data_IF_145239286188
#
_entry.id   IF_145239286188
#
_cell.length_a   1.000
_cell.length_b   1.000
_cell.length_c   1.000
_cell.angle_alpha   90.00
_cell.angle_beta   90.00
_cell.angle_gamma   90.00
#
_symmetry.space_group_name_H-M   'P 1'
#
loop_
_entity.id
_entity.type
_entity.pdbx_description
1 polymer ?
#
# COMPACT_ATOMS: atom_id res chain seq x y z
N UNK A 1 69.49 -11.87 -14.75
CA UNK A 1 70.48 -12.72 -16.03
C UNK A 1 68.78 -12.22 -17.19
N UNK A 2 69.26 -11.08 -18.02
CA UNK A 2 69.51 -10.86 -18.76
C UNK A 2 68.47 -10.53 -19.67
N UNK A 3 68.34 -9.27 -20.41
CA UNK A 3 68.83 -8.14 -21.18
C UNK A 3 68.86 -8.61 -22.39
N UNK A 4 67.95 -8.06 -23.53
CA UNK A 4 67.79 -7.27 -23.87
C UNK A 4 66.61 -6.70 -25.42
N UNK A 5 66.28 -5.43 -24.97
CA UNK A 5 66.48 -4.39 -26.22
C UNK A 5 67.29 -4.04 -27.06
N UNK A 6 67.26 -3.62 -28.45
CA UNK A 6 66.60 -2.55 -28.80
C UNK A 6 66.57 -2.78 -30.82
N UNK A 7 65.66 -1.65 -31.03
CA UNK A 7 66.26 -1.06 -32.39
C UNK A 7 65.19 -0.61 -33.55
N UNK A 8 64.17 0.52 -33.72
CA UNK A 8 64.35 1.22 -34.73
C UNK A 8 64.95 0.90 -36.18
N UNK A 9 63.24 1.48 -36.75
CA UNK A 9 63.85 2.75 -37.81
C UNK A 9 62.41 2.91 -38.89
N UNK A 10 61.76 4.18 -38.70
CA UNK A 10 61.39 4.52 -40.08
C UNK A 10 61.42 4.40 -41.15
N UNK A 11 60.49 4.67 -41.71
CA UNK A 11 60.12 5.67 -42.65
C UNK A 11 58.54 6.03 -43.11
N UNK A 12 59.01 7.18 -43.77
CA UNK A 12 57.83 8.34 -43.67
C UNK A 12 57.00 7.46 -44.94
N UNK A 13 55.69 8.22 -45.44
CA UNK A 13 54.89 8.20 -47.02
C UNK A 13 53.86 8.73 -46.37
N UNK A 14 53.83 9.61 -47.37
CA UNK A 14 52.71 10.91 -47.67
C UNK A 14 51.24 10.47 -48.00
N UNK A 15 50.80 10.99 -47.67
CA UNK A 15 48.87 11.40 -48.92
C UNK A 15 47.89 10.02 -49.01
N UNK A 16 47.16 10.17 -48.16
CA UNK A 16 45.82 10.50 -49.01
C UNK A 16 44.52 10.84 -48.03
N UNK A 17 43.50 11.90 -47.90
CA UNK A 17 42.42 12.37 -47.31
C UNK A 17 41.69 11.78 -47.60
N UNK A 18 40.99 11.03 -46.89
CA UNK A 18 39.80 10.55 -47.16
C UNK A 18 38.69 11.45 -45.55
N UNK A 19 37.78 12.30 -45.92
CA UNK A 19 36.97 12.23 -45.23
C UNK A 19 35.96 11.01 -44.87
N UNK A 20 36.42 10.37 -43.65
CA UNK A 20 35.27 9.80 -43.22
C UNK A 20 34.21 10.54 -42.09
N UNK A 21 32.75 10.38 -43.41
CA UNK A 21 32.18 10.89 -42.32
C UNK A 21 31.92 10.06 -41.22
N UNK A 22 31.81 10.35 -40.05
CA UNK A 22 31.57 9.62 -39.00
C UNK A 22 29.53 10.01 -38.76
N UNK A 23 29.33 8.49 -38.94
CA UNK A 23 27.45 8.61 -38.75
C UNK A 23 27.46 8.52 -37.65
N UNK A 24 27.04 9.83 -37.11
CA UNK A 24 25.99 9.60 -36.08
C UNK A 24 25.23 8.40 -35.98
N UNK A 25 25.47 7.68 -34.68
CA UNK A 25 24.99 6.22 -34.33
C UNK A 25 23.11 7.06 -34.37
N UNK A 26 22.33 6.41 -34.72
CA UNK A 26 20.73 6.65 -34.16
C UNK A 26 20.44 6.97 -32.55
N UNK A 27 20.65 8.19 -31.85
CA UNK A 27 20.20 8.51 -30.48
C UNK A 27 18.85 7.89 -30.25
N UNK A 28 19.05 6.59 -29.42
CA UNK A 28 17.71 5.86 -29.00
C UNK A 28 16.58 6.82 -28.61
N UNK A 29 15.82 6.95 -29.25
CA UNK A 29 14.52 7.54 -29.28
C UNK A 29 13.72 7.08 -28.36
N UNK A 30 14.41 7.37 -27.10
CA UNK A 30 12.98 6.78 -25.86
C UNK A 30 12.09 6.88 -26.29
N UNK A 31 11.15 5.90 -26.65
CA UNK A 31 9.51 6.08 -26.98
C UNK A 31 9.00 6.58 -26.06
N UNK A 32 7.84 7.29 -26.39
CA UNK A 32 7.48 8.43 -25.55
C UNK A 32 6.20 7.85 -24.87
N UNK A 33 6.23 7.54 -23.87
CA UNK A 33 5.55 6.79 -23.10
C UNK A 33 4.03 7.59 -22.94
N UNK A 34 3.17 6.86 -23.43
CA UNK A 34 1.53 7.18 -23.87
C UNK A 34 1.11 7.60 -22.75
N UNK A 35 0.24 8.78 -22.80
CA UNK A 35 -0.70 9.37 -21.60
C UNK A 35 -1.46 8.26 -20.81
N UNK A 36 -1.22 8.30 -19.57
CA UNK A 36 -2.40 6.99 -18.60
C UNK A 36 -3.35 8.00 -17.50
N UNK A 37 -4.68 7.46 -17.57
CA UNK A 37 -5.41 8.49 -16.53
C UNK A 37 -5.38 7.10 -15.49
N UNK A 38 -4.63 7.50 -13.95
CA UNK A 38 -5.16 6.70 -12.56
C UNK A 38 -5.81 7.34 -12.43
N UNK A 39 -6.69 6.53 -11.21
CA UNK A 39 -8.10 6.67 -10.49
C UNK A 39 -7.57 6.35 -8.79
N UNK A 40 -8.43 6.95 -8.06
CA UNK A 40 -8.80 6.32 -6.79
C UNK A 40 -10.51 6.09 -6.76
N UNK A 41 -11.49 4.89 -7.08
CA UNK A 41 -12.62 4.34 -6.71
C UNK A 41 -12.93 4.33 -5.41
N UNK A 42 -14.17 5.11 -5.22
CA UNK A 42 -14.27 4.80 -3.58
C UNK A 42 -15.55 5.53 -3.38
N UNK A 43 -16.00 5.57 -2.43
CA UNK A 43 -17.48 6.95 -1.86
C UNK A 43 -16.85 7.73 -1.11
N UNK A 44 -17.34 8.81 -0.50
CA UNK A 44 -17.09 10.01 0.27
C UNK A 44 -15.33 10.04 0.29
N UNK A 45 -14.73 10.41 -0.81
CA UNK A 45 -13.08 10.27 -0.79
C UNK A 45 -12.81 11.58 -1.71
N UNK A 46 -13.38 12.44 -1.84
CA UNK A 46 -13.06 13.99 -2.17
C UNK A 46 -12.14 14.72 -1.60
N UNK A 47 -12.10 14.00 -0.28
CA UNK A 47 -10.42 14.97 0.59
C UNK A 47 -9.56 13.51 0.25
N UNK A 48 -9.14 12.51 -0.24
CA UNK A 48 -8.21 11.64 -1.06
C UNK A 48 -6.95 12.65 -0.82
N UNK A 49 -5.64 12.02 -0.13
CA UNK A 49 -4.27 12.48 -0.93
C UNK A 49 -3.90 11.70 -1.75
N UNK A 50 -4.59 10.91 -2.05
CA UNK A 50 -3.72 10.54 -3.36
C UNK A 50 -3.24 10.81 -4.37
N UNK A 51 -4.08 11.67 -4.91
CA UNK A 51 -4.04 12.20 -6.63
C UNK A 51 -2.60 13.51 -5.62
N UNK A 52 -2.39 14.32 -5.27
CA UNK A 52 -1.37 14.81 -4.84
C UNK A 52 0.22 14.43 -4.63
N UNK A 53 0.11 12.76 -3.92
CA UNK A 53 0.93 12.19 -3.92
C UNK A 53 1.56 11.59 -5.32
N UNK A 54 0.32 10.90 -6.03
CA UNK A 54 0.97 10.25 -7.72
C UNK A 54 0.91 11.06 -8.60
N UNK A 55 0.57 12.15 -8.69
CA UNK A 55 0.69 12.92 -9.61
C UNK A 55 2.22 13.74 -9.33
N UNK A 56 2.93 14.10 -7.85
CA UNK A 56 4.02 14.26 -7.57
C UNK A 56 5.06 12.99 -8.36
N UNK A 57 4.62 12.60 -8.17
CA UNK A 57 5.51 10.90 -8.58
C UNK A 57 5.59 10.93 -10.15
N UNK A 58 4.86 11.13 -10.54
CA UNK A 58 4.63 10.74 -11.93
C UNK A 58 5.64 11.99 -12.52
N UNK A 59 5.34 13.64 -12.22
CA UNK A 59 6.21 14.45 -12.65
C UNK A 59 7.20 14.19 -11.97
N UNK A 60 7.97 14.04 -11.37
CA UNK A 60 9.26 13.57 -10.51
C UNK A 60 9.76 13.09 -11.51
N UNK A 61 9.48 12.12 -12.16
CA UNK A 61 9.84 10.46 -13.05
C UNK A 61 9.39 10.80 -14.66
N UNK A 62 9.03 12.27 -14.74
CA UNK A 62 8.53 12.82 -15.73
C UNK A 62 7.34 11.67 -16.92
N UNK A 63 6.17 11.14 -16.39
CA UNK A 63 6.07 10.61 -16.64
C UNK A 63 4.58 11.19 -17.00
N UNK A 64 3.88 11.34 -18.21
CA UNK A 64 3.15 11.77 -18.61
C UNK A 64 1.33 11.23 -17.98
N UNK A 65 1.74 10.63 -17.15
CA UNK A 65 0.00 10.33 -16.44
C UNK A 65 -0.50 11.09 -15.54
N UNK A 66 -1.69 11.25 -15.27
CA UNK A 66 -2.24 11.71 -14.37
C UNK A 66 -3.11 10.85 -13.23
N UNK A 67 -3.75 11.43 -12.12
CA UNK A 67 -4.03 10.22 -11.32
C UNK A 67 -5.28 11.31 -10.54
N UNK A 68 -6.70 10.89 -10.61
CA UNK A 68 -7.60 11.53 -10.42
C UNK A 68 -8.75 11.15 -9.54
N UNK A 69 -9.63 11.65 -9.09
CA UNK A 69 -10.71 10.76 -8.07
C UNK A 69 -11.97 10.38 -8.79
N UNK A 70 -12.39 9.76 -8.66
CA UNK A 70 -13.62 9.03 -9.12
C UNK A 70 -14.24 8.63 -7.96
N UNK A 71 -15.65 9.08 -7.72
CA UNK A 71 -16.31 9.05 -6.20
C UNK A 71 -17.60 8.29 -6.77
N UNK A 72 -18.13 6.96 -6.52
CA UNK A 72 -19.56 6.26 -7.04
C UNK A 72 -19.39 4.87 -5.87
N UNK A 73 -20.80 4.79 -5.05
CA UNK A 73 -21.49 4.31 -4.16
C UNK A 73 -21.18 2.69 -4.17
N UNK A 74 -20.77 2.23 -5.45
CA UNK A 74 -20.23 0.64 -5.84
C UNK A 74 -20.31 0.86 -6.74
N UNK A 75 -19.47 -0.29 -7.48
CA UNK A 75 -18.72 -0.47 -8.83
C UNK A 75 -19.79 -0.27 -9.64
N UNK A 76 -20.33 0.77 -10.03
CA UNK A 76 -20.87 1.07 -11.41
C UNK A 76 -20.43 0.99 -12.42
N UNK A 77 -21.52 0.83 -13.67
CA UNK A 77 -21.15 0.97 -15.23
C UNK A 77 -20.54 2.53 -15.59
N UNK A 78 -20.00 3.30 -14.74
CA UNK A 78 -18.95 4.61 -15.14
C UNK A 78 -18.14 3.92 -14.68
N UNK A 79 -17.64 3.25 -13.55
CA UNK A 79 -16.33 2.27 -13.08
C UNK A 79 -16.16 1.61 -14.29
N UNK A 80 -16.63 0.56 -14.84
CA UNK A 80 -16.68 -0.11 -15.98
C UNK A 80 -16.19 0.34 -17.31
N UNK A 81 -16.97 1.53 -17.37
CA UNK A 81 -16.66 2.41 -18.95
C UNK A 81 -15.45 2.95 -18.39
N UNK A 82 -14.98 3.63 -17.40
CA UNK A 82 -13.77 4.34 -17.52
C UNK A 82 -12.43 3.06 -16.94
N UNK A 83 -12.81 1.86 -16.70
CA UNK A 83 -11.83 0.93 -17.04
C UNK A 83 -11.09 0.33 -18.33
N UNK A 84 -12.45 0.55 -19.07
CA UNK A 84 -12.35 -0.10 -20.56
C UNK A 84 -11.64 0.69 -21.26
N UNK A 85 -11.39 2.17 -20.73
CA UNK A 85 -10.82 3.09 -21.43
C UNK A 85 -9.24 2.55 -22.19
N UNK A 86 -8.82 3.03 -23.56
CA UNK A 86 -7.40 2.98 -23.28
C UNK A 86 -6.48 3.43 -23.46
N UNK A 87 -6.62 4.41 -22.47
CA UNK A 87 -5.57 5.70 -21.86
C UNK A 87 -5.71 5.25 -20.28
N UNK A 88 -6.90 4.34 -19.95
CA UNK A 88 -6.62 3.65 -18.55
C UNK A 88 -5.54 3.28 -17.93
N UNK A 89 -4.95 3.61 -17.01
CA UNK A 89 -3.57 3.16 -16.75
C UNK A 89 -3.34 1.94 -15.72
N UNK A 90 -4.56 2.29 -14.64
CA UNK A 90 -4.73 2.11 -13.28
C UNK A 90 -5.60 2.29 -11.88
N UNK A 91 -5.75 1.50 -11.16
CA UNK A 91 -6.88 2.79 -10.00
C UNK A 91 -6.14 2.23 -8.60
N UNK A 92 -6.46 2.86 -7.55
CA UNK A 92 -6.54 2.29 -6.26
C UNK A 92 -8.02 1.91 -5.96
N UNK A 93 -8.35 1.24 -5.05
CA UNK A 93 -9.73 1.17 -4.95
C UNK A 93 -9.21 1.03 -3.57
N UNK A 94 -10.77 2.11 -2.54
CA UNK A 94 -11.01 2.05 -1.02
C UNK A 94 -12.40 1.94 -0.74
N UNK A 95 -13.37 2.10 0.46
CA UNK A 95 -14.46 1.49 0.38
C UNK A 95 -15.10 2.52 -0.24
N UNK A 96 -16.71 1.76 -0.79
CA UNK A 96 -16.60 0.23 -0.21
C UNK A 96 -16.38 -0.43 -1.12
N UNK A 97 -15.54 -0.06 -2.40
CA UNK A 97 -15.42 -1.14 -3.63
C UNK A 97 -14.50 -2.22 -3.54
N UNK A 98 -13.29 -2.13 -2.43
CA UNK A 98 -12.50 -3.43 -2.68
C UNK A 98 -13.03 -4.51 -2.47
N UNK A 99 -14.08 -5.41 -1.96
CA UNK A 99 -14.70 -6.25 -2.42
C UNK A 99 -16.05 -6.64 -3.12
N UNK A 100 -16.25 -5.40 -3.89
CA UNK A 100 -16.75 -5.52 -5.22
C UNK A 100 -16.15 -5.28 -6.47
N UNK A 101 -14.86 -5.02 -6.81
CA UNK A 101 -14.06 -4.39 -7.78
C UNK A 101 -13.52 -5.80 -8.40
N UNK A 102 -13.77 -6.91 -7.84
CA UNK A 102 -13.55 -8.21 -8.25
C UNK A 102 -14.10 -8.84 -9.64
N UNK A 103 -15.20 -8.01 -9.79
CA UNK A 103 -16.48 -8.10 -10.69
C UNK A 103 -15.85 -7.47 -12.06
N UNK A 104 -15.08 -6.75 -12.03
CA UNK A 104 -14.86 -6.24 -13.32
C UNK A 104 -12.97 -6.74 -14.00
N UNK A 105 -12.29 -7.16 -12.97
CA UNK A 105 -10.87 -7.85 -12.86
C UNK A 105 -10.79 -9.22 -14.21
N UNK A 106 -10.17 -9.14 -14.44
CA UNK A 106 -9.73 -10.28 -15.57
C UNK A 106 -9.06 -11.61 -14.76
N UNK A 107 -8.44 -11.13 -13.80
CA UNK A 107 -7.14 -11.73 -13.01
C UNK A 107 -6.89 -11.54 -11.65
N UNK A 108 -6.31 -12.10 -10.41
CA UNK A 108 -6.29 -11.23 -9.41
C UNK A 108 -4.60 -12.08 -9.15
N UNK A 109 -4.20 -11.53 -8.45
CA UNK A 109 -2.62 -11.77 -7.90
C UNK A 109 -2.93 -12.39 -6.86
N UNK A 110 -2.41 -14.32 -6.96
CA UNK A 110 -2.53 -14.84 -5.49
C UNK A 110 -2.72 -14.67 -4.22
N UNK A 111 -1.90 -13.02 -3.62
CA UNK A 111 -1.90 -12.32 -3.18
C UNK A 111 -3.12 -11.60 -2.64
N UNK A 112 -3.97 -11.28 -3.73
CA UNK A 112 -4.78 -10.72 -3.90
C UNK A 112 -6.18 -11.11 -3.67
N UNK A 113 -6.12 -12.78 -4.10
CA UNK A 113 -7.19 -13.98 -3.52
C UNK A 113 -7.24 -14.31 -2.23
N UNK A 114 -5.79 -14.80 -1.89
CA UNK A 114 -5.45 -15.06 -0.18
C UNK A 114 -6.06 -13.99 0.94
N UNK A 115 -6.30 -12.37 0.22
CA UNK A 115 -6.90 -11.50 1.33
C UNK A 115 -8.32 -11.66 0.91
N UNK A 116 -8.55 -11.35 -0.29
CA UNK A 116 -9.68 -11.38 -0.42
C UNK A 116 -10.59 -10.09 -0.90
N UNK A 117 -9.45 -8.91 -0.98
CA UNK A 117 -10.12 -7.10 -0.79
C UNK A 117 -8.69 -7.10 -1.83
N UNK A 118 -9.08 -6.11 -2.95
CA UNK A 118 -8.24 -5.35 -3.98
C UNK A 118 -8.40 -4.43 -3.29
N UNK A 119 -7.01 -3.37 -3.57
CA UNK A 119 -7.14 -1.75 -2.83
C UNK A 119 -6.51 -1.44 -4.39
N UNK A 120 -5.75 -2.42 -4.96
CA UNK A 120 -4.78 -1.79 -6.64
C UNK A 120 -5.43 -2.59 -7.34
N UNK A 121 -5.83 -1.82 -8.90
CA UNK A 121 -6.04 -2.21 -9.67
C UNK A 121 -4.74 -1.86 -11.01
N UNK A 122 -4.26 -3.14 -12.19
CA UNK A 122 -2.51 -2.88 -12.17
C UNK A 122 -3.06 -3.38 -14.25
N UNK A 123 -2.89 -2.39 -15.36
CA UNK A 123 -3.28 -2.67 -16.68
C UNK A 123 -2.10 -3.60 -17.04
N UNK A 124 -2.31 -4.85 -17.42
CA UNK A 124 -1.01 -5.30 -18.46
C UNK A 124 -1.83 -5.96 -19.62
N UNK A 125 -0.27 -6.23 -20.25
CA UNK A 125 -0.53 -6.95 -21.74
C UNK A 125 -0.02 -7.99 -21.64
N UNK A 126 -1.28 -9.17 -22.11
CA UNK A 126 -0.79 -10.86 -21.84
C UNK A 126 -1.44 -11.39 -23.66
N UNK A 127 -0.63 -11.69 -24.20
CA UNK A 127 -0.43 -12.39 -25.34
C UNK A 127 -1.71 -11.31 -26.54
N UNK A 128 -0.70 -9.69 -26.52
CA UNK A 128 -1.84 -8.68 -27.58
C UNK A 128 -2.56 -8.08 -26.94
N UNK A 129 -3.50 -9.10 -25.57
CA UNK A 129 -4.80 -8.23 -24.62
C UNK A 129 -4.40 -7.75 -23.68
N UNK A 130 -5.34 -6.79 -23.15
CA UNK A 130 -5.26 -5.58 -21.98
C UNK A 130 -5.60 -6.63 -21.33
N UNK A 131 -5.18 -6.65 -20.15
CA UNK A 131 -6.07 -7.62 -18.82
C UNK A 131 -5.80 -6.35 -17.74
N UNK A 132 -6.68 -6.63 -17.38
CA UNK A 132 -7.21 -6.03 -15.84
C UNK A 132 -6.95 -6.94 -14.64
N UNK A 133 -5.75 -6.56 -13.69
CA UNK A 133 -5.20 -7.81 -13.19
C UNK A 133 -5.41 -6.56 -11.58
N UNK A 134 -6.08 -7.48 -10.32
CA UNK A 134 -6.48 -7.25 -9.08
C UNK A 134 -4.97 -7.30 -7.99
N UNK A 135 -4.52 -6.66 -7.10
CA UNK A 135 -3.38 -6.99 -6.07
C UNK A 135 -3.96 -5.90 -4.78
N UNK A 136 -3.29 -6.20 -3.76
CA UNK A 136 -3.50 -5.76 -2.32
C UNK A 136 -2.13 -4.87 -1.75
N UNK A 137 -2.04 -3.84 -1.75
CA UNK A 137 -1.11 -3.17 -0.77
C UNK A 137 -0.79 -2.44 0.21
N UNK A 138 -2.12 -2.68 0.97
CA UNK A 138 -2.54 -2.20 2.03
C UNK A 138 -2.01 -3.01 2.72
N UNK A 139 -1.60 -4.21 2.64
CA UNK A 139 -1.10 -5.10 4.12
C UNK A 139 0.39 -4.54 4.04
N UNK A 140 1.03 -4.37 2.73
CA UNK A 140 2.74 -3.45 2.67
C UNK A 140 2.67 -2.61 3.74
N UNK A 141 1.93 -1.30 3.73
CA UNK A 141 1.60 -0.21 4.37
C UNK A 141 1.62 -0.45 6.04
N UNK A 142 0.50 -1.71 6.26
CA UNK A 142 0.41 -1.72 7.70
C UNK A 142 1.43 -2.63 8.13
N UNK A 143 2.09 -3.80 7.55
CA UNK A 143 3.52 -4.09 7.69
C UNK A 143 4.64 -3.12 8.19
N UNK A 144 4.31 -2.29 7.30
CA UNK A 144 6.20 -0.95 7.10
C UNK A 144 5.62 -0.15 8.39
N UNK A 145 4.47 0.33 8.69
CA UNK A 145 4.40 0.72 9.89
C UNK A 145 4.85 0.02 11.07
N UNK A 146 3.88 -1.14 11.59
CA UNK A 146 4.59 -1.85 12.54
C UNK A 146 5.93 -2.28 12.40
N UNK A 147 6.78 -2.56 11.19
CA UNK A 147 8.13 -2.48 11.64
C UNK A 147 8.64 -1.33 11.82
N UNK A 148 8.54 -0.42 11.60
CA UNK A 148 9.06 0.71 12.22
C UNK A 148 8.58 1.09 13.29
N UNK A 149 7.55 0.77 13.58
CA UNK A 149 7.40 1.00 15.85
C UNK A 149 9.13 0.43 16.39
N UNK A 150 9.46 -1.05 16.22
CA UNK A 150 10.57 -1.70 16.16
C UNK A 150 10.03 -2.21 17.58
N UNK A 151 8.82 -2.50 17.55
CA UNK A 151 8.85 -3.45 18.67
C UNK A 151 8.70 -5.04 18.44
N UNK A 152 9.43 -5.13 20.42
CA UNK A 152 10.11 -6.47 20.53
C UNK A 152 9.28 -7.35 20.28
N UNK A 153 9.44 -8.93 20.06
CA UNK A 153 9.23 -10.15 20.41
C UNK A 153 7.61 -10.16 19.80
N UNK A 154 7.58 -9.61 18.67
CA UNK A 154 6.18 -9.67 18.27
C UNK A 154 6.00 -11.22 17.45
N UNK A 155 6.83 -12.33 17.39
CA UNK A 155 6.41 -13.46 17.16
C UNK A 155 5.19 -14.09 18.23
N UNK A 156 5.84 -14.17 19.78
CA UNK A 156 5.39 -14.64 21.19
C UNK A 156 4.17 -13.72 21.47
N UNK A 157 3.87 -12.48 20.58
CA UNK A 157 2.71 -11.41 20.95
C UNK A 157 1.44 -12.14 20.10
N UNK A 158 0.47 -10.98 20.63
CA UNK A 158 -1.35 -10.97 19.95
C UNK A 158 -0.83 -9.74 19.02
N UNK A 159 -2.12 -10.19 18.02
CA UNK A 159 -2.39 -8.97 17.38
C UNK A 159 -4.03 -9.41 17.14
N UNK A 160 -4.32 -7.32 17.65
CA UNK A 160 -5.77 -7.39 17.69
C UNK A 160 -6.44 -6.71 16.15
N UNK A 161 -6.67 -7.24 15.73
CA UNK A 161 -7.91 -6.30 14.43
C UNK A 161 -8.99 -6.21 14.94
N UNK A 162 -9.22 -4.69 14.58
CA UNK A 162 -10.52 -3.97 14.54
C UNK A 162 -11.53 -4.03 13.05
N UNK A 163 -12.85 -5.09 13.01
CA UNK A 163 -13.61 -4.98 11.86
C UNK A 163 -13.12 -6.11 10.89
N UNK A 164 -14.08 -6.21 9.71
CA UNK A 164 -13.38 -7.69 8.97
C UNK A 164 -13.83 -7.25 7.47
N UNK A 165 -13.85 -6.20 7.06
CA UNK A 165 -13.98 -5.39 6.02
C UNK A 165 -12.53 -5.46 5.08
N UNK A 166 -12.77 -4.80 3.87
CA UNK A 166 -11.25 -5.35 3.37
C UNK A 166 -10.08 -4.48 3.76
N UNK A 167 -9.67 -3.60 4.61
CA UNK A 167 -8.58 -3.25 5.30
C UNK A 167 -8.66 -4.09 6.69
N UNK A 168 -9.50 -4.89 7.47
CA UNK A 168 -8.98 -5.60 8.36
C UNK A 168 -8.08 -6.96 7.74
N UNK A 169 -8.80 -7.22 6.41
CA UNK A 169 -8.41 -8.57 5.70
C UNK A 169 -7.11 -8.39 4.69
N UNK A 170 -6.71 -7.49 4.93
CA UNK A 170 -5.14 -6.51 4.55
C UNK A 170 -4.67 -6.56 5.82
N UNK A 171 -4.75 -6.01 7.15
CA UNK A 171 -4.48 -6.59 8.34
C UNK A 171 -4.05 -7.69 8.96
N UNK A 172 -5.03 -8.87 8.87
CA UNK A 172 -4.80 -9.76 8.78
C UNK A 172 -3.61 -10.38 8.08
N UNK A 173 -3.84 -10.18 7.06
CA UNK A 173 -2.31 -10.95 6.26
C UNK A 173 -1.33 -10.02 6.66
N UNK A 174 -1.17 -8.56 6.89
CA UNK A 174 0.17 -8.14 7.69
C UNK A 174 0.57 -8.70 8.80
N UNK A 175 -0.20 -9.20 9.68
CA UNK A 175 0.01 -10.04 10.92
C UNK A 175 0.61 -10.87 10.77
N UNK A 176 -0.13 -12.17 9.89
CA UNK A 176 0.56 -13.43 9.30
C UNK A 176 2.00 -12.73 8.72
N UNK A 177 2.43 -11.88 7.98
CA UNK A 177 3.56 -11.77 7.20
C UNK A 177 4.66 -11.17 8.29
N UNK A 178 3.73 -10.84 9.26
CA UNK A 178 5.41 -10.00 10.19
C UNK A 178 5.54 -11.54 11.38
N UNK A 179 4.65 -12.84 11.27
CA UNK A 179 5.42 -13.92 11.82
C UNK A 179 4.60 -13.95 13.62
N UNK A 180 3.60 -13.03 13.34
CA UNK A 180 3.06 -13.08 15.09
C UNK A 180 1.92 -14.52 14.85
N UNK A 181 1.87 -15.40 15.98
CA UNK A 181 1.56 -16.09 15.78
C UNK A 181 -0.48 -16.54 16.44
N UNK A 182 -0.85 -15.31 16.83
CA UNK A 182 -1.94 -14.93 17.42
C UNK A 182 -2.45 -13.78 16.91
N UNK A 183 -3.64 -14.01 16.16
CA UNK A 183 -4.61 -13.05 15.76
C UNK A 183 -5.95 -13.04 16.29
N UNK A 184 -6.52 -11.81 16.99
CA UNK A 184 -7.73 -11.62 17.60
C UNK A 184 -8.41 -10.53 16.80
N UNK A 185 -9.83 -11.28 16.15
CA UNK A 185 -10.65 -10.34 15.52
C UNK A 185 -11.80 -10.03 15.85
N UNK A 186 -11.70 -8.44 16.07
CA UNK A 186 -13.23 -7.88 16.76
C UNK A 186 -13.91 -7.37 15.90
N UNK A 187 -15.26 -7.55 15.93
CA UNK A 187 -16.21 -7.69 14.56
C UNK A 187 -17.76 -7.39 15.09
N UNK A 188 -18.55 -6.01 15.46
CA UNK A 188 -19.68 -5.82 15.43
C UNK A 188 -20.90 -7.48 15.54
N UNK A 189 -20.41 -7.92 14.35
CA UNK A 189 -20.89 -9.26 13.89
C UNK A 189 -20.05 -9.98 13.65
N UNK A 190 -20.06 -11.33 14.55
CA UNK A 190 -19.17 -11.91 15.51
C UNK A 190 -19.47 -12.77 13.73
N UNK A 191 -20.23 -13.18 13.10
CA UNK A 191 -20.27 -14.66 12.30
C UNK A 191 -19.14 -13.60 11.01
N UNK A 192 -19.17 -12.40 10.72
CA UNK A 192 -18.31 -11.89 9.73
C UNK A 192 -16.70 -11.46 10.47
N UNK A 193 -16.56 -11.86 11.59
CA UNK A 193 -15.23 -12.63 12.12
C UNK A 193 -15.20 -13.55 12.15
N UNK A 194 -15.33 -14.33 12.12
CA UNK A 194 -15.54 -15.79 11.93
C UNK A 194 -15.17 -16.28 10.53
N UNK A 195 -15.64 -15.74 9.45
CA UNK A 195 -15.82 -15.67 8.36
C UNK A 195 -14.47 -15.59 7.85
N UNK A 196 -13.88 -14.31 8.41
CA UNK A 196 -12.48 -13.71 8.09
C UNK A 196 -11.45 -14.35 9.04
N UNK A 197 -11.53 -15.16 10.14
CA UNK A 197 -10.46 -15.88 10.80
C UNK A 197 -10.28 -17.19 10.14
N UNK A 198 -11.51 -17.64 9.33
CA UNK A 198 -11.47 -19.34 8.67
C UNK A 198 -10.35 -19.03 7.36
N UNK A 199 -10.11 -17.66 7.20
CA UNK A 199 -9.24 -17.77 5.74
C UNK A 199 -7.55 -17.79 6.13
N UNK A 200 -7.32 -17.34 7.84
CA UNK A 200 -5.92 -17.13 8.07
C UNK A 200 -5.81 -18.53 9.21
N UNK A 201 -6.30 -19.65 8.96
CA UNK A 201 -6.29 -21.03 9.82
C UNK A 201 -4.95 -21.37 9.95
N UNK A 202 -3.98 -20.72 9.29
CA UNK A 202 -2.23 -20.86 10.24
C UNK A 202 -2.03 -20.31 10.94
N UNK A 203 -2.80 -19.78 11.38
CA UNK A 203 -2.62 -18.90 12.46
C UNK A 203 -3.54 -19.06 13.85
N UNK A 204 -3.21 -18.94 14.95
CA UNK A 204 -3.93 -19.09 16.33
C UNK A 204 -4.95 -17.90 16.05
N UNK A 205 -6.54 -18.08 15.55
CA UNK A 205 -7.36 -16.85 15.64
C UNK A 205 -8.49 -17.36 16.75
N UNK A 206 -8.69 -15.56 17.48
CA UNK A 206 -9.73 -15.60 18.18
C UNK A 206 -10.87 -14.86 17.83
N UNK A 207 -11.86 -15.07 18.15
CA UNK A 207 -12.98 -13.99 17.49
C UNK A 207 -13.63 -13.28 18.65
N UNK A 208 -14.62 -12.38 18.58
CA UNK A 208 -14.81 -11.63 19.58
C UNK A 208 -16.16 -10.27 19.12
N UNK A 209 -16.93 -10.23 19.42
CA UNK A 209 -18.19 -9.18 19.28
C UNK A 209 -17.99 -8.02 19.46
N UNK A 210 -16.68 -7.70 20.84
CA UNK A 210 -16.60 -6.81 21.52
C UNK A 210 -15.46 -6.34 21.89
N UNK A 211 -14.57 -5.17 22.17
CA UNK A 211 -13.43 -5.07 23.00
C UNK A 211 -13.09 -5.33 24.52
N UNK A 212 -14.06 -5.38 25.00
CA UNK A 212 -14.31 -5.73 26.47
C UNK A 212 -13.85 -7.55 25.79
N UNK A 213 -14.65 -7.90 25.71
CA UNK A 213 -13.79 -9.55 25.41
C UNK A 213 -12.92 -10.13 24.75
N UNK A 214 -12.20 -9.23 23.87
CA UNK A 214 -10.61 -8.83 23.93
C UNK A 214 -9.94 -8.62 24.54
N UNK A 215 -10.21 -7.75 25.51
CA UNK A 215 -9.12 -6.94 26.79
C UNK A 215 -8.82 -8.03 27.56
N UNK A 216 -9.64 -8.96 27.72
CA UNK A 216 -9.20 -10.33 29.18
C UNK A 216 -8.58 -11.05 28.34
N UNK A 217 -7.88 -11.39 27.07
CA UNK A 217 -6.80 -12.39 26.84
C UNK A 217 -5.68 -12.59 27.58
N UNK A 218 -5.27 -13.29 28.14
CA UNK A 218 -5.00 -13.75 29.57
C UNK A 218 -3.40 -14.19 28.98
N UNK A 219 -3.43 -15.16 27.85
CA UNK A 219 -2.42 -16.05 27.24
C UNK A 219 -1.20 -15.69 26.75
N UNK A 220 -1.68 -14.42 26.01
CA UNK A 220 -0.07 -13.26 25.10
C UNK A 220 -0.60 -12.15 25.48
N UNK A 221 0.36 -11.21 25.40
CA UNK A 221 0.43 -9.89 25.32
C UNK A 221 -0.27 -9.30 24.25
N UNK A 222 -0.83 -8.33 24.11
CA UNK A 222 -1.33 -7.80 22.91
C UNK A 222 -0.12 -6.69 22.24
N UNK A 223 0.42 -6.83 21.17
CA UNK A 223 1.60 -5.68 21.42
C UNK A 223 1.44 -4.68 19.88
N UNK A 224 -0.05 -5.41 18.96
CA UNK A 224 0.16 -4.59 17.91
C UNK A 224 -1.76 -4.74 18.03
N UNK A 225 -2.36 -3.22 17.28
CA UNK A 225 -3.27 -2.93 17.34
C UNK A 225 -3.69 -2.81 15.91
N UNK A 226 -4.80 -3.11 15.01
CA UNK A 226 -4.75 -2.55 13.83
C UNK A 226 -6.52 -2.33 13.80
N UNK A 227 -6.95 -0.54 13.76
CA UNK A 227 -8.32 0.37 13.68
C UNK A 227 -8.33 -0.11 12.37
N UNK A 228 -9.60 -0.92 11.86
CA UNK A 228 -10.07 -1.34 10.49
C UNK A 228 -11.29 -0.43 10.62
N UNK A 229 -12.15 -0.14 11.49
CA UNK A 229 -13.34 -0.04 11.51
C UNK A 229 -13.45 1.91 11.68
N UNK A 230 -14.71 2.41 11.30
CA UNK A 230 -15.23 3.99 10.95
C UNK A 230 -14.65 4.57 12.23
N UNK A 231 -14.02 5.64 13.30
CA UNK A 231 -13.87 6.45 13.64
C UNK A 231 -14.60 6.67 14.47
N UNK A 232 -15.81 6.81 13.92
CA UNK A 232 -16.84 7.36 14.58
C UNK A 232 -17.71 6.38 14.90
N UNK A 233 -17.69 5.12 14.90
CA UNK A 233 -18.07 3.46 15.37
C UNK A 233 -17.46 3.65 17.14
N UNK A 234 -16.13 4.55 17.32
CA UNK A 234 -15.31 3.82 18.57
C UNK A 234 -14.80 4.98 19.10
N UNK A 235 -16.07 5.35 20.49
CA UNK A 235 -15.58 6.38 21.28
C UNK A 235 -14.48 5.91 21.80
N UNK A 236 -13.94 6.93 22.92
CA UNK A 236 -12.81 6.35 23.62
C UNK A 236 -13.48 5.65 24.86
N UNK A 237 -14.66 6.22 25.23
CA UNK A 237 -14.80 5.58 26.62
C UNK A 237 -15.65 4.18 26.33
N UNK A 238 -15.69 3.12 24.94
CA UNK A 238 -15.56 2.13 24.65
C UNK A 238 -14.65 1.28 24.57
N UNK A 239 -13.53 2.12 24.45
CA UNK A 239 -11.86 0.86 24.25
C UNK A 239 -11.77 0.63 25.95
N UNK A 240 -11.60 -0.26 25.66
CA UNK A 240 -10.72 -0.83 27.44
C UNK A 240 -9.71 -0.40 27.44
N UNK A 241 -9.28 -0.03 28.61
CA UNK A 241 -7.72 -0.25 29.12
C UNK A 241 -6.86 -1.13 28.47
N UNK A 242 -7.52 -2.39 28.91
CA UNK A 242 -6.34 -3.98 28.84
C UNK A 242 -5.95 -4.23 27.86
N UNK A 243 -6.06 -3.30 26.70
CA UNK A 243 -6.03 -3.28 25.42
C UNK A 243 -4.20 -3.14 25.22
N UNK A 244 -4.16 -2.47 26.44
CA UNK A 244 -2.70 -1.75 26.01
C UNK A 244 -1.54 -1.63 27.30
N UNK A 245 -2.19 -3.11 27.82
CA UNK A 245 -1.43 -3.70 29.24
C UNK A 245 0.12 -3.76 28.97
N UNK A 246 0.83 -3.98 27.64
CA UNK A 246 1.86 -4.20 27.37
C UNK A 246 2.87 -3.16 27.81
N UNK A 247 4.29 -3.36 28.08
CA UNK A 247 4.81 -2.31 28.36
C UNK A 247 5.67 -1.81 26.84
N UNK A 248 5.56 -2.08 25.65
CA UNK A 248 5.22 -1.96 24.34
C UNK A 248 4.65 -2.59 23.73
N UNK A 249 3.89 -1.39 22.54
CA UNK A 249 3.56 -2.08 21.31
C UNK A 249 3.16 -0.82 20.43
N UNK A 250 2.32 -0.93 18.87
CA UNK A 250 1.89 -0.08 18.56
C UNK A 250 0.10 -0.48 17.83
N UNK A 251 0.14 0.89 17.53
CA UNK A 251 -1.31 0.82 17.21
C UNK A 251 -0.99 1.30 15.65
N UNK A 252 -2.06 1.00 14.87
CA UNK A 252 -2.05 1.05 13.16
C UNK A 252 -3.35 1.55 13.01
N UNK A 253 -3.59 3.16 12.92
CA UNK A 253 -5.21 3.49 12.54
C UNK A 253 -5.34 3.99 11.42
N UNK A 254 -6.09 3.01 10.45
CA UNK A 254 -6.34 2.97 9.39
C UNK A 254 -7.20 4.40 8.86
N UNK A 255 -8.32 4.85 9.78
CA UNK A 255 -8.89 5.91 9.62
C UNK A 255 -7.84 7.38 9.63
N UNK A 256 -8.26 8.12 9.09
CA UNK A 256 -7.63 9.57 8.97
C UNK A 256 -8.41 10.84 9.32
N UNK A 257 -9.49 10.64 9.64
CA UNK A 257 -10.74 11.53 10.04
C UNK A 257 -11.74 10.46 10.81
N UNK A 258 -11.38 11.55 12.44
CA UNK A 258 -11.09 12.97 12.63
C UNK A 258 -9.48 12.55 12.44
N UNK A 259 -8.47 13.35 12.53
CA UNK A 259 -7.00 13.27 13.06
C UNK A 259 -6.89 12.57 13.84
N UNK A 260 -7.58 12.25 14.84
CA UNK A 260 -7.54 11.80 16.38
C UNK A 260 -8.76 10.73 16.51
N UNK A 261 -8.52 9.86 16.69
CA UNK A 261 -9.17 9.03 16.71
C UNK A 261 -9.91 8.53 18.42
N UNK A 262 -11.06 7.95 19.16
CA UNK A 262 -10.52 7.45 20.30
C UNK A 262 -10.27 6.08 20.86
N UNK A 263 -9.63 5.48 19.56
CA UNK A 263 -8.18 4.32 19.68
C UNK A 263 -6.62 5.27 19.87
N UNK A 264 -6.46 6.25 18.87
CA UNK A 264 -5.79 7.18 19.27
C UNK A 264 -5.61 7.66 20.61
N UNK A 265 -6.27 8.31 21.18
CA UNK A 265 -6.83 8.74 22.71
C UNK A 265 -6.43 7.92 23.73
N UNK A 266 -6.91 6.78 23.45
CA UNK A 266 -6.34 5.59 24.71
C UNK A 266 -5.12 5.15 24.41
N UNK A 267 -4.58 4.96 23.26
CA UNK A 267 -3.33 4.76 23.03
C UNK A 267 -1.91 6.06 23.83
N UNK A 268 -2.22 6.82 23.43
CA UNK A 268 -1.55 7.80 24.22
C UNK A 268 -1.29 8.05 25.75
N UNK A 269 -2.60 7.62 26.14
CA UNK A 269 -2.33 7.45 27.46
C UNK A 269 -1.21 6.37 28.03
N UNK A 270 -1.09 5.53 27.38
CA UNK A 270 -0.06 4.24 27.29
C UNK A 270 1.07 4.76 26.95
N UNK A 271 2.39 4.57 28.13
CA UNK A 271 3.85 4.69 27.54
C UNK A 271 4.46 3.65 27.05
N UNK A 272 5.16 3.61 26.02
CA UNK A 272 5.77 2.74 25.16
C UNK A 272 5.38 2.09 24.35
N UNK A 273 3.53 2.77 23.92
CA UNK A 273 2.96 2.70 22.62
C UNK A 273 3.13 3.54 21.71
N UNK A 274 3.82 2.96 20.26
CA UNK A 274 3.42 3.82 18.98
C UNK A 274 2.33 3.88 18.37
N UNK A 275 2.59 4.94 17.81
CA UNK A 275 0.71 5.17 16.99
C UNK A 275 1.02 5.72 15.91
N UNK A 276 0.79 5.17 14.28
CA UNK A 276 1.01 5.24 12.77
C UNK A 276 -0.57 5.24 12.72
N UNK A 277 -0.68 6.39 12.14
CA UNK A 277 -2.24 6.93 11.43
C UNK A 277 -2.39 6.83 9.91
N UNK A 278 -3.83 6.64 9.69
CA UNK A 278 -3.91 5.85 8.10
C UNK A 278 -3.46 6.92 7.14
N UNK A 279 -2.49 7.57 7.31
CA UNK A 279 -1.95 8.68 6.77
C UNK A 279 -0.58 8.42 6.35
N UNK A 280 0.18 7.41 7.14
CA UNK A 280 1.62 7.16 7.20
C UNK A 280 1.06 5.21 6.54
N UNK A 281 -0.03 4.06 6.45
CA UNK A 281 -0.48 3.59 5.77
C UNK A 281 -0.73 4.21 4.48
N UNK A 282 -0.97 4.90 4.19
CA UNK A 282 -1.90 6.02 2.50
C UNK A 282 -0.23 5.63 1.89
N UNK A 283 1.00 6.36 2.50
CA UNK A 283 2.28 6.36 2.41
C UNK A 283 2.95 5.33 1.89
N UNK A 284 3.00 4.42 2.47
CA UNK A 284 3.79 3.24 2.37
C UNK A 284 3.01 2.22 1.53
N UNK A 285 1.45 1.87 1.51
CA UNK A 285 0.72 1.52 0.40
C UNK A 285 1.00 2.00 -1.03
N UNK A 286 1.04 3.44 -1.15
CA UNK A 286 0.89 4.19 -2.35
C UNK A 286 2.50 4.32 -2.93
N UNK A 287 3.82 3.83 -2.28
CA UNK A 287 5.40 3.64 -3.11
C UNK A 287 4.70 2.36 -3.83
N UNK A 288 4.58 1.24 -2.70
CA UNK A 288 3.92 -0.22 -3.95
C UNK A 288 3.15 0.07 -5.03
N UNK A 289 2.38 0.79 -4.65
CA UNK A 289 1.07 0.86 -5.69
C UNK A 289 2.03 1.85 -7.22
N UNK A 290 2.61 2.93 -7.20
CA UNK A 290 3.23 3.32 -8.15
C UNK A 290 4.07 2.84 -8.73
N UNK A 291 4.90 1.45 -7.93
CA UNK A 291 5.87 0.69 -8.34
C UNK A 291 5.30 -0.32 -9.37
N UNK A 292 4.58 -0.72 -9.26
CA UNK A 292 3.11 -1.93 -9.76
C UNK A 292 2.67 -1.52 -10.73
N UNK A 293 2.47 0.28 -10.78
CA UNK A 293 2.14 0.67 -12.34
C UNK A 293 3.23 1.45 -13.37
N UNK A 294 3.97 1.75 -12.70
CA UNK A 294 5.24 2.38 -13.86
C UNK A 294 6.54 1.39 -13.66
N UNK A 295 6.58 0.15 -12.90
CA UNK A 295 7.47 -0.10 -13.02
C UNK A 295 8.68 0.12 -12.49
N UNK A 296 8.80 1.48 -11.84
CA UNK A 296 10.02 2.47 -11.66
C UNK A 296 9.84 2.19 -9.90
N UNK A 297 10.74 2.57 -9.28
CA UNK A 297 11.22 3.13 -8.07
C UNK A 297 10.30 4.35 -7.97
N UNK A 298 10.16 4.13 -6.70
CA UNK A 298 8.61 5.44 -6.05
C UNK A 298 9.64 6.37 -5.81
N UNK A 299 9.37 7.90 -6.43
CA UNK A 299 10.33 8.79 -5.94
C UNK A 299 10.13 9.12 -4.66
N UNK A 300 9.84 8.12 -3.64
CA UNK A 300 9.29 8.62 -2.05
C UNK A 300 9.42 10.37 -1.07
N UNK A 301 10.82 10.87 -1.37
CA UNK A 301 10.61 11.85 -0.85
C UNK A 301 9.74 13.13 -1.49
N UNK A 302 9.47 12.88 -3.09
CA UNK A 302 8.87 14.07 -3.62
C UNK A 302 7.11 13.80 -3.19
N UNK A 303 6.97 12.53 -3.39
CA UNK A 303 5.77 11.75 -3.25
C UNK A 303 5.09 12.29 -1.61
N UNK A 304 6.08 12.07 -0.77
CA UNK A 304 5.49 12.24 0.81
C UNK A 304 5.97 13.84 1.20
N UNK A 305 6.47 14.43 0.12
CA UNK A 305 6.57 16.18 0.89
C UNK A 305 5.14 16.73 0.01
N UNK A 306 4.59 16.32 -0.85
CA UNK A 306 3.26 16.64 -1.93
C UNK A 306 2.38 16.56 -0.83
N UNK A 307 2.08 14.93 -0.61
CA UNK A 307 1.39 14.26 0.28
C UNK A 307 0.79 15.43 1.95
N UNK A 308 2.04 15.71 2.67
CA UNK A 308 2.32 16.65 3.71
C UNK A 308 2.18 17.94 3.19
N UNK A 309 2.20 18.29 2.43
CA UNK A 309 1.87 19.54 1.91
C UNK A 309 0.24 19.67 1.75
N UNK A 310 -0.47 19.15 0.99
CA UNK A 310 -1.92 18.79 0.73
C UNK A 310 -2.45 18.58 2.08
N UNK A 311 -2.08 17.63 2.99
CA UNK A 311 -2.63 17.40 4.60
C UNK A 311 -2.56 18.73 5.15
N UNK A 312 -1.36 19.33 5.21
CA UNK A 312 -1.58 20.64 5.84
C UNK A 312 -2.76 21.74 5.61
N UNK A 313 -2.54 21.39 4.30
CA UNK A 313 -3.59 23.16 3.23
C UNK A 313 -4.97 22.30 3.93
N UNK A 314 -5.24 21.01 4.30
CA UNK A 314 -6.50 20.74 4.46
C UNK A 314 -6.88 20.74 6.06
N UNK A 315 -5.81 21.68 7.11
CA UNK A 315 -6.30 21.66 7.88
C UNK A 315 -6.56 23.48 8.20
#
# INVERSE_FOLDING_TARGET
>A
MGLDTPTQLSNLGLHDGSVTNSEATPSEVQAIESAKQFYIFGYNISHSLSPALHNAGFQALNLPHHYQIHESEQVDENVKEITSRPDFGGASVTFPHKLQIGSLLDSVSPLGDKIGAINTVVVKESGGKRILHGDNTDWIGIKRCVAKAGVQDLQSSAAVVLGAGGAARAACYAVQTLGIQELIIVNRTLSKAEDLASQFSELRTRTFSSLEEASVVEDAAIRVIIGCVPADDLEEDKIPGGLFEAEEGVLVEMAYRPQVTGLMTVARGHLGWKIYKGVDVLEEQAYAQFELWTGKPAPVEVMRAAMQAKLRANI
#
